data_IF_067186062599
#
_entry.id   IF_067186062599
#
_cell.length_a   1.000
_cell.length_b   1.000
_cell.length_c   1.000
_cell.angle_alpha   90.00
_cell.angle_beta   90.00
_cell.angle_gamma   90.00
#
_symmetry.space_group_name_H-M   'P 1'
#
loop_
_entity.id
_entity.type
_entity.pdbx_description
1 polymer ?
#
# COMPACT_ATOMS: atom_id res chain seq x y z
N UNK A 1 -2.48 21.98 -13.87
CA UNK A 1 -3.42 21.61 -13.19
C UNK A 1 -4.15 21.82 -13.68
N UNK A 2 -5.23 20.61 -13.82
CA UNK A 2 -6.53 20.95 -14.12
C UNK A 2 -7.61 21.28 -13.29
N UNK A 3 -8.89 21.45 -13.51
CA UNK A 3 -9.15 21.59 -12.49
C UNK A 3 -9.63 20.48 -11.64
N UNK A 4 -10.06 19.47 -11.99
CA UNK A 4 -10.05 17.71 -11.58
C UNK A 4 -9.12 17.47 -10.72
N UNK A 5 -8.11 17.54 -11.31
CA UNK A 5 -6.54 17.55 -9.86
C UNK A 5 -6.99 18.31 -9.00
N UNK A 6 -6.98 19.52 -9.19
CA UNK A 6 -7.04 20.84 -8.22
C UNK A 6 -8.61 19.95 -7.07
N UNK A 7 -9.22 19.94 -7.26
CA UNK A 7 -10.90 19.54 -6.91
C UNK A 7 -9.97 18.52 -6.34
N UNK A 8 -9.66 17.23 -6.79
CA UNK A 8 -9.21 16.04 -6.28
C UNK A 8 -8.08 16.38 -5.05
N UNK A 9 -7.34 17.58 -5.18
CA UNK A 9 -6.02 17.68 -4.00
C UNK A 9 -7.02 18.51 -3.45
N UNK A 10 -7.92 19.08 -3.51
CA UNK A 10 -8.39 20.21 -2.30
C UNK A 10 -9.42 19.00 -1.64
N UNK A 11 -9.90 18.38 -2.12
CA UNK A 11 -10.79 17.30 -1.22
C UNK A 11 -9.76 16.45 -0.41
N UNK A 12 -8.58 16.23 -0.63
CA UNK A 12 -7.52 15.02 -0.58
C UNK A 12 -7.02 15.22 1.07
N UNK A 13 -6.64 16.55 1.27
CA UNK A 13 -5.96 17.18 2.00
C UNK A 13 -5.93 18.53 2.77
N UNK A 14 -5.94 18.57 4.15
CA UNK A 14 -6.13 20.07 4.58
C UNK A 14 -4.56 20.73 4.35
N UNK A 15 -4.15 20.79 3.38
CA UNK A 15 -3.00 20.79 3.06
C UNK A 15 -3.17 23.18 2.71
N UNK A 16 -1.87 23.57 3.09
CA UNK A 16 -1.90 24.63 3.37
C UNK A 16 -1.52 25.12 1.70
N UNK A 17 -1.37 26.14 1.13
CA UNK A 17 -1.38 26.57 -0.24
C UNK A 17 -0.16 25.81 -0.77
N UNK A 18 0.94 26.04 0.21
CA UNK A 18 2.01 25.46 -0.20
C UNK A 18 2.84 23.95 -0.54
N UNK A 19 2.04 22.95 0.17
CA UNK A 19 1.72 21.75 0.05
C UNK A 19 1.39 21.09 -1.24
N UNK A 20 0.06 21.93 -1.23
CA UNK A 20 -0.48 21.93 -3.09
C UNK A 20 0.19 22.40 -4.07
N UNK A 21 0.94 23.47 -3.95
CA UNK A 21 1.90 23.82 -5.29
C UNK A 21 2.83 22.95 -5.19
N UNK A 22 3.84 22.08 -3.87
CA UNK A 22 4.49 21.24 -4.09
C UNK A 22 4.09 19.62 -4.94
N UNK A 23 2.88 19.23 -4.52
CA UNK A 23 2.24 17.98 -5.19
C UNK A 23 2.02 18.41 -6.85
N UNK A 24 1.53 19.83 -7.24
CA UNK A 24 1.64 20.21 -8.79
C UNK A 24 2.78 20.39 -9.35
N UNK A 25 3.03 20.43 -8.70
CA UNK A 25 4.90 20.46 -9.71
C UNK A 25 5.25 18.66 -9.52
N UNK A 26 4.77 17.76 -8.54
CA UNK A 26 5.46 16.29 -8.83
C UNK A 26 4.08 15.38 -9.83
N UNK A 27 3.02 16.41 -10.28
CA UNK A 27 2.15 15.11 -10.42
C UNK A 27 2.38 15.35 -12.29
N UNK A 28 2.55 14.11 -12.86
CA UNK A 28 2.63 14.30 -14.13
C UNK A 28 1.47 14.05 -14.66
N UNK A 29 0.65 13.30 -14.07
CA UNK A 29 -0.61 13.17 -14.82
C UNK A 29 -1.56 12.12 -14.00
N UNK A 30 -2.96 11.74 -14.38
CA UNK A 30 -3.81 11.23 -13.67
C UNK A 30 -3.46 9.14 -14.30
N UNK A 31 -3.48 8.50 -13.40
CA UNK A 31 -3.38 6.94 -13.68
C UNK A 31 -4.54 6.45 -14.82
N UNK A 32 -4.50 6.30 -15.56
CA UNK A 32 -5.26 5.77 -16.57
C UNK A 32 -6.36 4.58 -16.39
N UNK A 33 -7.37 4.82 -16.84
CA UNK A 33 -8.74 3.63 -16.65
C UNK A 33 -8.52 2.91 -18.03
N UNK A 34 -8.68 1.61 -17.78
CA UNK A 34 -9.15 0.98 -19.54
C UNK A 34 -9.59 0.01 -18.84
N UNK A 35 -10.35 -0.63 -19.88
CA UNK A 35 -11.44 -1.93 -19.79
C UNK A 35 -10.47 -3.10 -20.26
N UNK A 36 -10.36 -4.28 -19.92
CA UNK A 36 -10.10 -5.53 -20.55
C UNK A 36 -11.07 -6.27 -20.43
N UNK A 37 -11.18 -6.78 -21.39
CA UNK A 37 -12.62 -7.74 -21.87
C UNK A 37 -12.00 -9.30 -21.47
N UNK A 38 -10.42 -9.51 -21.44
CA UNK A 38 -10.52 -10.62 -21.23
C UNK A 38 -9.82 -10.78 -20.21
N UNK A 39 -8.94 -12.19 -19.49
CA UNK A 39 -7.62 -12.17 -18.41
C UNK A 39 -6.37 -11.60 -19.29
N UNK A 40 -6.78 -12.81 -20.65
CA UNK A 40 -5.34 -12.85 -21.54
C UNK A 40 -5.43 -11.41 -21.69
N UNK A 41 -6.24 -10.25 -22.68
CA UNK A 41 -5.79 -8.93 -22.53
C UNK A 41 -5.24 -8.02 -21.29
N UNK A 42 -5.52 -8.02 -20.26
CA UNK A 42 -5.01 -8.36 -19.15
C UNK A 42 -2.98 -8.24 -18.73
N UNK A 43 -3.09 -9.56 -19.63
CA UNK A 43 -2.25 -10.19 -19.22
C UNK A 43 -0.96 -10.05 -20.35
N UNK A 44 -1.49 -9.41 -21.55
CA UNK A 44 -0.76 -8.89 -22.56
C UNK A 44 -0.10 -7.20 -22.47
N UNK A 45 -1.35 -6.64 -21.46
CA UNK A 45 -1.31 -5.44 -20.94
C UNK A 45 0.24 -5.39 -20.13
N UNK A 46 0.44 -6.63 -18.95
CA UNK A 46 1.14 -6.48 -17.67
C UNK A 46 2.74 -6.98 -18.54
N UNK A 47 2.67 -7.94 -19.45
CA UNK A 47 3.86 -7.94 -20.40
C UNK A 47 4.58 -6.69 -20.67
N UNK A 48 3.31 -6.28 -22.13
CA UNK A 48 3.57 -4.93 -22.93
C UNK A 48 4.37 -3.71 -21.71
N UNK A 49 3.36 -3.43 -20.78
CA UNK A 49 4.06 -2.25 -19.70
C UNK A 49 3.53 -2.56 -18.49
N UNK A 50 4.53 -2.13 -17.69
CA UNK A 50 4.22 -2.59 -16.27
C UNK A 50 4.40 -1.18 -15.64
N UNK A 51 3.22 -0.41 -16.07
CA UNK A 51 3.55 0.99 -15.69
C UNK A 51 1.19 0.41 -15.14
N UNK A 52 1.12 1.68 -13.94
CA UNK A 52 -0.24 1.72 -12.99
C UNK A 52 -1.33 1.86 -13.79
N UNK A 53 -2.27 0.86 -13.99
CA UNK A 53 -3.54 0.99 -14.60
C UNK A 53 -5.13 1.08 -13.96
N UNK A 54 -5.84 1.18 -13.77
CA UNK A 54 -7.31 1.26 -13.42
C UNK A 54 -7.96 0.49 -14.17
N UNK A 55 -8.75 -0.73 -13.76
CA UNK A 55 -9.44 -1.79 -13.92
C UNK A 55 -10.91 -1.12 -13.67
N UNK A 56 -11.54 -0.84 -14.92
CA UNK A 56 -13.07 -0.40 -14.79
C UNK A 56 -13.54 -1.93 -14.93
N UNK A 57 -14.53 -1.85 -13.85
CA UNK A 57 -15.98 -2.79 -14.69
C UNK A 57 -15.75 -4.36 -14.05
N UNK A 58 -14.56 -4.50 -13.46
CA UNK A 58 -14.24 -5.94 -13.11
C UNK A 58 -14.73 -6.72 -11.77
N UNK A 59 -15.35 -5.46 -11.09
CA UNK A 59 -15.89 -5.62 -9.78
C UNK A 59 -17.20 -5.84 -9.55
N UNK A 60 -17.70 -5.37 -10.49
CA UNK A 60 -19.23 -4.80 -9.94
C UNK A 60 -20.30 -6.22 -9.93
N UNK A 61 -20.06 -7.88 -10.41
CA UNK A 61 -20.54 -8.74 -10.29
C UNK A 61 -20.08 -9.72 -8.71
N UNK A 62 -18.93 -8.99 -8.33
CA UNK A 62 -18.49 -9.84 -6.77
C UNK A 62 -19.64 -9.81 -6.04
N UNK A 63 -19.99 -10.11 -5.06
CA UNK A 63 -20.82 -10.19 -4.19
C UNK A 63 -20.41 -9.58 -3.32
N UNK A 64 -19.43 -9.00 -3.43
CA UNK A 64 -18.63 -8.10 -2.23
C UNK A 64 -19.25 -6.71 -2.02
N UNK A 65 -19.11 -6.38 -3.86
CA UNK A 65 -20.10 -4.86 -4.05
C UNK A 65 -21.27 -4.71 -3.63
N UNK A 66 -21.74 -5.89 -3.37
CA UNK A 66 -23.53 -5.68 -2.74
C UNK A 66 -23.87 -5.74 -1.53
N UNK A 67 -22.97 -6.54 -1.08
CA UNK A 67 -23.04 -7.23 0.98
C UNK A 67 -22.12 -6.27 1.77
N UNK A 68 -20.39 -5.84 0.77
CA UNK A 68 -19.62 -5.63 1.71
C UNK A 68 -20.21 -4.26 2.45
N UNK A 69 -20.08 -3.75 3.73
CA UNK A 69 -19.87 -2.46 4.05
C UNK A 69 -19.76 -2.67 5.12
N UNK A 70 -19.27 -1.50 6.16
CA UNK A 70 -18.66 -1.09 7.74
C UNK A 70 -20.04 -1.86 8.60
N UNK A 71 -21.37 -1.81 7.86
CA UNK A 71 -21.98 -2.89 9.29
C UNK A 71 -22.37 -3.90 8.64
N UNK A 72 -22.20 -4.40 7.48
CA UNK A 72 -21.97 -6.26 6.96
C UNK A 72 -20.98 -6.77 7.77
N UNK A 73 -20.21 -5.67 7.84
CA UNK A 73 -18.70 -6.43 8.49
C UNK A 73 -18.61 -6.57 10.00
N UNK A 74 -18.86 -5.81 10.56
CA UNK A 74 -19.92 -5.44 11.87
C UNK A 74 -20.65 -6.82 12.35
N UNK A 75 -21.70 -6.82 11.89
CA UNK A 75 -23.15 -7.72 12.06
C UNK A 75 -21.90 -9.02 12.04
N UNK A 76 -21.90 -9.76 11.07
CA UNK A 76 -21.12 -10.32 10.46
C UNK A 76 -19.55 -11.26 11.52
N UNK A 77 -18.97 -10.29 11.03
CA UNK A 77 -17.59 -10.66 11.63
C UNK A 77 -17.19 -10.02 13.09
N UNK A 78 -18.51 -9.39 14.03
CA UNK A 78 -17.94 -8.47 14.98
C UNK A 78 -17.39 -8.76 16.14
N UNK A 79 -17.42 -9.90 16.52
CA UNK A 79 -16.42 -10.61 17.70
C UNK A 79 -14.68 -11.34 17.14
N UNK A 80 -14.89 -11.19 15.95
CA UNK A 80 -13.41 -11.63 15.27
C UNK A 80 -12.43 -10.43 16.16
N UNK A 81 -11.26 -11.06 16.66
CA UNK A 81 -10.31 -10.45 16.94
C UNK A 81 -9.12 -10.24 16.12
N UNK A 82 -9.09 -8.94 16.28
CA UNK A 82 -8.04 -8.77 15.21
C UNK A 82 -6.65 -7.29 15.59
N UNK A 83 -5.89 -7.45 15.08
CA UNK A 83 -4.91 -6.16 15.33
C UNK A 83 -5.43 -5.16 14.46
N UNK A 84 -5.46 -3.96 14.82
CA UNK A 84 -6.08 -2.95 14.60
C UNK A 84 -4.60 -1.47 15.12
N UNK A 85 -4.51 -0.54 13.85
CA UNK A 85 -3.32 0.69 14.37
C UNK A 85 -4.53 1.65 14.68
N UNK A 86 -4.44 2.15 16.10
CA UNK A 86 -5.54 3.29 16.00
C UNK A 86 -4.27 4.68 16.77
N UNK A 87 -5.35 5.92 16.44
CA UNK A 87 -4.63 7.26 17.08
C UNK A 87 -3.49 7.42 16.48
N UNK A 88 -3.61 6.59 15.20
CA UNK A 88 -2.27 7.32 13.74
C UNK A 88 -2.15 9.10 13.96
N UNK A 89 -0.71 8.94 13.31
CA UNK A 89 -0.79 10.15 13.14
C UNK A 89 -1.16 10.94 11.94
N UNK A 90 -1.53 12.31 12.06
CA UNK A 90 -2.06 12.79 10.99
C UNK A 90 -1.11 13.76 10.32
N UNK A 91 0.14 13.79 10.61
CA UNK A 91 1.60 14.44 9.77
C UNK A 91 2.58 13.43 10.11
N UNK A 92 4.08 13.86 8.69
CA UNK A 92 5.15 12.92 9.00
C UNK A 92 5.17 11.93 8.58
N UNK A 93 6.34 11.53 8.36
CA UNK A 93 6.60 10.09 8.02
C UNK A 93 5.78 9.02 8.57
N UNK A 94 4.79 8.67 8.40
CA UNK A 94 4.51 7.29 9.07
C UNK A 94 5.10 6.22 10.01
N UNK A 95 6.46 5.58 8.89
CA UNK A 95 7.27 4.87 9.35
C UNK A 95 8.76 5.42 10.70
N UNK A 96 8.17 6.43 10.97
CA UNK A 96 9.07 6.82 12.04
C UNK A 96 8.28 6.53 13.39
N UNK A 97 6.94 6.27 13.52
CA UNK A 97 6.59 6.28 14.70
C UNK A 97 6.60 4.62 15.21
N UNK A 98 6.98 4.40 16.53
CA UNK A 98 6.86 3.21 17.20
C UNK A 98 5.74 2.10 17.15
N UNK A 99 5.42 0.91 16.67
CA UNK A 99 4.18 0.67 16.55
C UNK A 99 3.36 0.12 17.58
N UNK A 100 4.28 0.46 18.71
CA UNK A 100 3.77 -0.15 19.82
C UNK A 100 2.55 0.48 20.52
N UNK A 101 3.40 2.50 20.02
CA UNK A 101 2.10 3.54 20.50
C UNK A 101 0.58 3.23 19.55
N UNK A 102 0.93 2.81 19.13
CA UNK A 102 -0.81 2.68 18.29
C UNK A 102 -1.39 1.63 17.97
N UNK A 103 -0.58 0.01 18.29
CA UNK A 103 -0.93 -1.28 17.90
C UNK A 103 -1.76 -2.28 18.55
N UNK A 104 -2.94 -2.03 18.87
CA UNK A 104 -3.75 -2.89 19.50
C UNK A 104 -4.99 -4.14 19.44
N UNK A 105 -5.00 -5.28 19.94
CA UNK A 105 -5.82 -6.00 19.25
C UNK A 105 -7.53 -5.66 19.82
N UNK A 106 -8.64 -5.87 19.01
CA UNK A 106 -9.84 -4.85 19.08
C UNK A 106 -10.69 -5.99 18.25
N UNK A 107 -11.84 -6.11 18.97
CA UNK A 107 -12.95 -6.85 18.36
C UNK A 107 -13.29 -6.01 17.19
N UNK A 108 -13.49 -6.72 15.56
CA UNK A 108 -14.24 -5.91 14.67
C UNK A 108 -14.97 -4.91 14.83
N UNK A 109 -15.49 -5.06 16.01
CA UNK A 109 -17.36 -4.12 15.98
C UNK A 109 -16.68 -3.46 16.80
N UNK A 110 -15.87 -3.31 17.64
CA UNK A 110 -15.33 -1.90 18.65
C UNK A 110 -14.27 -1.22 17.38
N UNK A 111 -13.82 -1.55 16.43
CA UNK A 111 -12.76 -1.15 15.16
C UNK A 111 -13.91 -0.05 14.23
N UNK A 112 -14.84 -1.00 13.85
CA UNK A 112 -16.48 -0.56 12.96
C UNK A 112 -16.74 0.99 13.67
N UNK A 113 -16.90 0.71 15.39
CA UNK A 113 -17.77 1.73 16.16
C UNK A 113 -16.47 2.48 15.94
N UNK A 114 -15.43 2.48 16.46
CA UNK A 114 -14.33 3.90 16.39
C UNK A 114 -14.10 4.53 15.23
N UNK A 115 -14.48 3.54 13.90
CA UNK A 115 -14.17 4.42 12.70
C UNK A 115 -15.00 5.22 12.01
N UNK A 116 -16.31 5.04 12.51
CA UNK A 116 -17.46 5.91 12.68
C UNK A 116 -17.76 7.18 13.65
N UNK A 117 -16.74 7.29 14.78
CA UNK A 117 -16.74 8.70 15.12
C UNK A 117 -16.54 9.90 14.46
N UNK A 118 -17.05 10.55 14.66
CA UNK A 118 -16.69 12.07 14.19
C UNK A 118 -15.03 12.73 14.25
N UNK A 119 -14.86 12.22 15.64
CA UNK A 119 -13.64 13.01 16.25
C UNK A 119 -12.50 12.44 16.45
N UNK A 120 -12.63 10.94 16.15
CA UNK A 120 -11.81 10.12 16.20
C UNK A 120 -10.45 10.24 15.66
N UNK A 121 -8.98 9.70 16.05
CA UNK A 121 -7.88 9.67 14.74
C UNK A 121 -7.90 8.66 14.22
N UNK A 122 -7.30 8.83 12.95
CA UNK A 122 -7.06 7.94 11.62
C UNK A 122 -6.90 6.63 12.52
N UNK A 123 -7.93 5.03 12.43
CA UNK A 123 -7.44 3.91 12.81
C UNK A 123 -7.85 2.90 11.45
N UNK A 124 -7.45 1.55 11.44
CA UNK A 124 -7.61 0.65 10.68
C UNK A 124 -7.27 -0.43 11.34
N UNK A 125 -7.74 -1.53 10.71
CA UNK A 125 -7.28 -2.67 10.60
C UNK A 125 -6.70 -3.27 9.24
N UNK A 126 -5.37 -3.43 8.89
CA UNK A 126 -4.75 -3.44 7.29
C UNK A 126 -3.88 -4.90 7.93
N UNK A 127 -4.12 -5.04 6.16
CA UNK A 127 -2.74 -6.63 5.35
C UNK A 127 -3.84 -7.49 6.94
N UNK A 128 -5.01 -7.61 6.81
CA UNK A 128 -5.48 -8.54 6.90
C UNK A 128 -5.96 -9.83 6.00
N UNK A 129 -5.24 -11.01 6.22
CA UNK A 129 -5.52 -12.19 5.25
C UNK A 129 -7.13 -12.33 5.21
N UNK A 130 -7.83 -12.51 4.05
CA UNK A 130 -8.91 -12.62 4.23
C UNK A 130 -9.53 -14.10 4.57
N UNK A 131 -8.44 -15.09 5.02
CA UNK A 131 -9.38 -15.71 5.86
C UNK A 131 -9.16 -15.60 7.89
N UNK A 132 -9.06 -14.25 8.18
CA UNK A 132 -9.67 -13.94 9.12
C UNK A 132 -11.64 -13.68 8.92
N UNK A 133 -11.64 -13.64 8.03
CA UNK A 133 -13.07 -13.53 7.91
C UNK A 133 -13.89 -14.97 6.97
N UNK A 134 -14.50 -16.09 7.47
CA UNK A 134 -14.98 -16.98 6.95
C UNK A 134 -15.68 -16.75 6.07
N UNK A 135 -15.54 -17.55 4.87
CA UNK A 135 -16.23 -17.56 3.52
C UNK A 135 -16.30 -16.27 2.72
N UNK A 136 -15.99 -14.98 3.11
CA UNK A 136 -15.38 -13.43 2.60
C UNK A 136 -14.89 -14.46 1.16
N UNK A 137 -13.99 -14.87 1.62
CA UNK A 137 -13.13 -15.80 -0.72
C UNK A 137 -14.14 -15.69 -1.41
N UNK A 138 -15.62 -16.36 -1.15
CA UNK A 138 -16.70 -16.43 -2.08
C UNK A 138 -17.08 -15.30 -2.67
N UNK A 139 -16.58 -13.94 -1.76
CA UNK A 139 -17.42 -13.08 -2.66
C UNK A 139 -16.74 -12.15 -3.67
N UNK A 140 -15.49 -12.62 -3.87
CA UNK A 140 -14.46 -11.89 -4.64
C UNK A 140 -13.82 -13.26 -5.97
N UNK A 141 -13.44 -12.56 -6.69
CA UNK A 141 -13.77 -13.51 -7.58
C UNK A 141 -11.85 -12.65 -8.73
N UNK A 142 -10.61 -12.55 -8.41
CA UNK A 142 -9.83 -12.81 -8.53
C UNK A 142 -9.03 -13.18 -10.00
N UNK A 143 -9.31 -14.92 -9.55
CA UNK A 143 -9.07 -15.79 -10.82
C UNK A 143 -9.48 -15.36 -12.27
N UNK A 144 -10.71 -15.15 -12.24
CA UNK A 144 -11.14 -14.36 -13.71
C UNK A 144 -10.06 -13.09 -13.93
N UNK A 145 -9.54 -12.53 -13.21
CA UNK A 145 -8.67 -11.43 -13.79
C UNK A 145 -7.47 -11.76 -13.96
N UNK A 146 -6.70 -12.36 -12.87
CA UNK A 146 -5.25 -13.24 -12.86
C UNK A 146 -5.62 -14.70 -12.90
N UNK A 147 -5.26 -15.36 -14.05
CA UNK A 147 -5.51 -17.01 -13.16
C UNK A 147 -4.62 -17.65 -12.95
N UNK A 148 -4.86 -18.56 -11.73
CA UNK A 148 -3.86 -19.12 -11.16
C UNK A 148 -2.79 -19.97 -11.92
N UNK A 149 -1.51 -19.67 -10.89
CA UNK A 149 -0.16 -20.00 -11.31
C UNK A 149 0.61 -21.18 -10.77
N UNK A 150 0.47 -21.98 -10.84
CA UNK A 150 0.91 -23.22 -10.14
C UNK A 150 2.21 -23.35 -9.60
N UNK A 151 3.08 -21.89 -9.22
CA UNK A 151 4.38 -21.83 -8.81
C UNK A 151 4.24 -20.87 -7.46
N UNK A 152 3.25 -19.74 -7.71
CA UNK A 152 3.11 -18.61 -6.90
C UNK A 152 1.55 -18.50 -6.95
N UNK A 153 1.79 -19.12 -5.05
CA UNK A 153 0.18 -18.83 -4.12
C UNK A 153 -0.15 -16.81 -4.34
N UNK A 154 -1.04 -16.54 -4.56
CA UNK A 154 -1.51 -15.02 -4.47
C UNK A 154 -1.58 -15.15 -3.02
N UNK A 155 -1.85 -13.72 -2.44
CA UNK A 155 -2.22 -13.26 -1.21
C UNK A 155 -3.36 -12.19 -1.31
N UNK A 156 -4.67 -12.59 -0.96
CA UNK A 156 -5.68 -11.66 -0.65
C UNK A 156 -5.88 -10.99 1.00
N UNK A 157 -6.02 -9.85 1.06
CA UNK A 157 -5.65 -9.52 2.24
C UNK A 157 -6.96 -7.68 2.44
N UNK A 158 -7.81 -7.93 3.37
CA UNK A 158 -8.66 -7.01 3.75
C UNK A 158 -7.76 -5.55 3.98
N UNK A 159 -8.56 -4.48 4.46
CA UNK A 159 -8.05 -3.09 4.82
C UNK A 159 -9.55 -2.31 4.87
N UNK A 160 -9.72 -2.34 6.45
CA UNK A 160 -10.97 -1.85 6.93
C UNK A 160 -10.45 -0.59 7.94
N UNK A 161 -11.05 0.44 7.63
CA UNK A 161 -10.65 1.72 8.08
C UNK A 161 -11.08 3.18 8.14
N UNK A 162 -10.74 4.09 8.98
CA UNK A 162 -11.21 5.75 8.82
C UNK A 162 -10.76 6.31 7.88
N UNK A 163 -11.99 7.20 7.37
CA UNK A 163 -10.97 8.68 7.43
C UNK A 163 -9.85 9.65 7.68
N UNK A 164 -8.74 9.39 6.65
CA UNK A 164 -7.96 9.48 7.55
C UNK A 164 -6.50 9.07 7.49
N UNK A 165 -6.89 7.32 7.45
CA UNK A 165 -5.40 6.62 7.13
C UNK A 165 -5.03 6.85 6.21
N UNK A 166 -3.79 6.33 5.90
CA UNK A 166 -2.88 6.69 4.96
C UNK A 166 -1.66 5.35 5.44
N UNK A 167 -1.22 5.04 4.26
CA UNK A 167 0.17 3.60 3.86
C UNK A 167 1.42 4.60 4.36
N UNK A 168 1.72 5.95 4.34
CA UNK A 168 3.10 5.92 3.62
C UNK A 168 3.64 5.90 2.23
N UNK A 169 4.93 6.71 1.82
CA UNK A 169 5.35 6.44 0.32
C UNK A 169 5.87 4.94 0.32
N UNK A 170 5.87 3.81 -0.57
CA UNK A 170 6.55 2.62 -0.04
C UNK A 170 6.09 1.86 -1.63
N UNK A 171 7.30 0.74 -2.03
CA UNK A 171 7.18 0.10 -2.96
C UNK A 171 6.80 -1.52 -2.14
N UNK A 172 6.12 -2.40 -2.99
CA UNK A 172 5.73 -3.97 -3.33
C UNK A 172 6.73 -4.57 -4.09
N UNK A 173 7.23 -6.08 -3.42
CA UNK A 173 8.21 -6.44 -3.96
C UNK A 173 7.13 -7.39 -5.16
N UNK A 174 5.55 -7.70 -5.56
CA UNK A 174 5.15 -8.48 -5.73
C UNK A 174 4.12 -7.56 -6.75
N UNK A 175 3.53 -7.96 -7.70
CA UNK A 175 2.25 -7.34 -8.00
C UNK A 175 0.77 -6.91 -7.53
N UNK A 176 0.47 -6.12 -7.70
CA UNK A 176 -0.80 -5.74 -6.65
C UNK A 176 -1.85 -5.74 -7.19
N UNK A 177 -2.92 -6.12 -7.20
CA UNK A 177 -4.43 -5.51 -7.38
C UNK A 177 -4.87 -4.98 -6.52
N UNK A 178 -4.90 -3.50 -6.17
CA UNK A 178 -5.71 -2.89 -4.82
C UNK A 178 -7.27 -2.20 -5.18
N UNK A 179 -8.48 -3.35 -5.31
CA UNK A 179 -10.01 -3.21 -5.07
C UNK A 179 -10.63 -2.73 -4.58
N UNK A 180 -11.41 -1.09 -4.70
CA UNK A 180 -12.12 -0.54 -3.51
C UNK A 180 -13.52 -1.13 -3.76
N UNK A 181 -14.35 -1.25 -2.60
CA UNK A 181 -15.67 -1.96 -2.07
C UNK A 181 -16.24 -0.65 -1.45
N UNK A 182 -15.35 0.17 -0.59
CA UNK A 182 -16.78 1.00 0.16
C UNK A 182 -15.54 2.50 0.28
N UNK A 183 -15.99 3.46 -0.09
CA UNK A 183 -15.84 4.59 0.50
C UNK A 183 -14.58 5.24 -0.92
N UNK A 184 -13.65 6.36 -0.38
CA UNK A 184 -12.90 6.57 -1.88
C UNK A 184 -11.83 6.49 -1.45
N UNK A 185 -10.17 6.66 -2.22
CA UNK A 185 -8.99 6.44 -1.99
C UNK A 185 -7.59 7.07 -2.60
N UNK A 186 -7.16 7.66 -2.50
CA UNK A 186 -6.86 8.78 -3.36
C UNK A 186 -5.40 8.09 -3.50
N UNK A 187 -4.77 8.13 -4.39
CA UNK A 187 -3.44 6.99 -4.69
C UNK A 187 -2.47 7.90 -5.37
N UNK A 188 -1.11 7.76 -5.42
CA UNK A 188 -0.15 8.27 -6.13
C UNK A 188 0.85 7.06 -6.36
N UNK A 189 1.13 7.11 -7.20
CA UNK A 189 2.07 6.42 -8.23
C UNK A 189 3.28 6.91 -8.47
N UNK A 190 4.14 6.36 -8.49
CA UNK A 190 6.05 6.83 -8.64
C UNK A 190 6.66 5.80 -9.43
N UNK A 191 7.41 5.88 -10.55
CA UNK A 191 7.68 4.86 -11.12
C UNK A 191 9.39 3.90 -10.37
N UNK A 192 9.40 2.88 -10.26
CA UNK A 192 10.69 2.87 -9.89
C UNK A 192 12.17 3.55 -9.83
N UNK A 193 12.05 3.81 -11.50
CA UNK A 193 13.66 4.93 -11.53
C UNK A 193 13.62 5.94 -10.85
N UNK A 194 12.49 6.66 -10.24
CA UNK A 194 12.83 7.87 -9.43
C UNK A 194 13.14 8.02 -8.31
N UNK A 195 13.47 6.19 -7.63
CA UNK A 195 13.86 5.69 -6.44
C UNK A 195 14.90 6.47 -5.64
N UNK A 196 15.65 7.25 -5.99
CA UNK A 196 17.52 7.79 -6.05
C UNK A 196 17.00 9.20 -4.90
N UNK A 197 15.53 9.85 -5.60
CA UNK A 197 15.15 11.47 -5.15
C UNK A 197 13.97 10.76 -4.19
N UNK A 198 13.27 9.52 -3.74
CA UNK A 198 12.51 8.90 -2.62
C UNK A 198 13.23 9.14 -1.22
N UNK A 199 14.10 9.70 -1.06
CA UNK A 199 14.46 9.69 0.34
C UNK A 199 14.38 8.34 1.37
N UNK A 200 15.06 7.17 0.63
CA UNK A 200 14.51 5.73 1.57
C UNK A 200 15.08 5.84 3.02
N UNK A 201 14.05 4.87 3.51
CA UNK A 201 14.87 4.76 5.06
C UNK A 201 15.54 3.50 4.75
N UNK A 202 17.04 3.44 4.75
CA UNK A 202 18.34 2.72 5.40
C UNK A 202 17.88 1.54 5.39
N UNK A 203 17.05 1.19 6.52
CA UNK A 203 17.08 0.21 7.55
C UNK A 203 15.32 -1.13 6.93
N UNK A 204 14.79 0.14 5.89
CA UNK A 204 13.83 -0.63 5.12
C UNK A 204 13.64 -0.13 3.97
N UNK A 205 14.12 -0.65 3.08
CA UNK A 205 14.61 0.64 1.60
C UNK A 205 13.36 0.50 0.95
N UNK A 206 12.30 -0.13 0.93
CA UNK A 206 10.82 -0.15 0.60
C UNK A 206 10.13 0.86 0.90
N UNK A 207 10.47 1.69 2.16
CA UNK A 207 10.08 2.59 2.90
C UNK A 207 10.37 4.23 2.56
N UNK A 208 9.77 4.95 2.06
CA UNK A 208 10.34 6.52 1.78
C UNK A 208 10.02 7.31 3.35
N UNK A 209 10.98 8.11 3.65
CA UNK A 209 10.86 9.48 4.61
C UNK A 209 9.89 10.72 3.95
N UNK A 210 9.36 10.19 2.95
CA UNK A 210 8.66 11.81 2.05
C UNK A 210 7.07 11.72 2.92
N UNK A 211 6.76 12.57 3.31
CA UNK A 211 5.59 12.97 3.96
C UNK A 211 4.99 13.67 2.68
N UNK A 212 4.02 12.91 1.76
CA UNK A 212 3.68 13.51 0.26
C UNK A 212 2.37 14.30 0.56
N UNK A 213 1.94 14.28 1.67
CA UNK A 213 0.77 15.42 2.70
C UNK A 213 1.34 16.89 2.63
N UNK A 214 2.69 16.73 3.06
CA UNK A 214 2.97 18.12 3.23
C UNK A 214 4.51 18.06 2.48
N UNK A 215 4.87 17.83 1.53
CA UNK A 215 5.91 18.20 0.95
C UNK A 215 6.69 19.59 0.79
N UNK A 216 8.04 19.85 1.12
CA UNK A 216 8.85 20.88 1.40
C UNK A 216 9.59 21.19 0.40
N UNK A 217 9.63 21.45 -1.47
CA UNK A 217 10.59 21.39 -2.09
C UNK A 217 11.56 21.96 -1.97
N UNK A 218 11.88 23.64 -1.13
CA UNK A 218 13.27 23.94 -0.64
C UNK A 218 13.91 23.11 0.45
N UNK A 219 13.03 22.39 0.97
CA UNK A 219 14.04 21.24 1.60
C UNK A 219 14.17 19.68 1.13
N UNK A 220 13.59 20.17 0.31
CA UNK A 220 13.83 18.63 -0.54
C UNK A 220 13.82 18.95 -1.86
N UNK A 221 15.06 19.92 -2.25
CA UNK A 221 14.76 20.38 -3.85
C UNK A 221 14.93 19.23 -4.94
N UNK A 222 14.88 17.56 -4.66
CA UNK A 222 15.44 16.66 -5.61
C UNK A 222 14.12 16.13 -5.90
N UNK A 223 12.91 16.67 -5.28
CA UNK A 223 11.46 16.22 -5.52
C UNK A 223 10.97 16.81 -6.35
N UNK A 224 11.88 17.96 -7.04
CA UNK A 224 11.30 18.50 -7.86
C UNK A 224 11.25 18.39 -9.47
N UNK A 225 12.29 16.74 -9.51
CA UNK A 225 12.44 16.24 -10.53
C UNK A 225 11.57 15.45 -10.48
N UNK A 226 10.67 14.63 -9.72
CA UNK A 226 10.11 13.51 -9.34
C UNK A 226 8.96 13.53 -10.24
N UNK A 227 8.49 12.10 -10.87
CA UNK A 227 7.08 12.70 -11.48
C UNK A 227 6.20 11.58 -11.04
N UNK A 228 5.12 11.59 -10.64
CA UNK A 228 3.95 11.02 -9.99
C UNK A 228 3.10 10.49 -10.72
N UNK A 229 2.19 9.72 -10.42
CA UNK A 229 0.80 9.69 -11.52
C UNK A 229 -0.24 9.36 -10.23
N UNK A 230 -1.72 10.07 -10.24
CA UNK A 230 -2.31 9.88 -9.18
C UNK A 230 -3.65 9.43 -9.72
N UNK A 231 -4.49 9.11 -8.68
CA UNK A 231 -6.12 9.08 -8.92
C UNK A 231 -6.96 8.77 -7.58
N UNK A 232 -8.24 9.34 -7.92
CA UNK A 232 -9.33 9.36 -6.69
C UNK A 232 -9.54 7.47 -7.21
N UNK A 233 -9.22 6.36 -6.02
CA UNK A 233 -9.79 5.09 -6.51
C UNK A 233 -11.29 4.97 -6.16
N UNK A 234 -12.06 4.78 -6.65
CA UNK A 234 -14.11 4.86 -6.75
C UNK A 234 -14.12 3.24 -6.06
N UNK A 235 -15.28 2.85 -5.62
CA UNK A 235 -16.06 1.49 -5.33
C UNK A 235 -16.25 0.91 -6.32
N UNK A 236 -15.77 -0.26 -7.05
CA UNK A 236 -15.46 -1.21 -7.83
C UNK A 236 -14.93 -1.12 -8.62
N UNK A 237 -13.57 -0.06 -8.70
CA UNK A 237 -12.18 0.07 -9.24
C UNK A 237 -11.59 -0.57 -9.06
N UNK A 238 -10.73 -1.55 -9.66
CA UNK A 238 -9.37 -2.22 -9.62
C UNK A 238 -7.89 -1.41 -9.53
N UNK A 239 -7.13 -1.10 -9.16
CA UNK A 239 -6.14 -0.73 -9.29
C UNK A 239 -4.72 -1.44 -9.68
N UNK A 240 -4.19 -1.95 -10.45
CA UNK A 240 -2.66 -2.40 -10.63
C UNK A 240 -1.93 -1.50 -10.17
N UNK A 241 -0.92 -2.02 -9.42
CA UNK A 241 0.58 -1.48 -8.79
C UNK A 241 1.61 -2.37 -9.09
N UNK A 242 2.11 -1.98 -10.19
CA UNK A 242 3.34 -2.88 -10.86
C UNK A 242 4.47 -3.24 -9.23
N UNK A 243 4.72 -4.36 -9.17
CA UNK A 243 5.94 -4.74 -8.02
C UNK A 243 6.79 -3.69 -8.46
N UNK A 244 7.82 -2.99 -7.26
CA UNK A 244 8.97 -2.33 -7.63
C UNK A 244 8.50 -0.68 -7.86
N UNK A 245 6.95 -0.38 -7.99
CA UNK A 245 6.33 1.02 -8.47
C UNK A 245 6.08 1.22 -6.44
N UNK A 246 6.90 2.30 -6.54
CA UNK A 246 6.03 3.07 -5.32
C UNK A 246 4.83 3.80 -5.11
N UNK A 247 4.14 3.73 -4.15
CA UNK A 247 3.10 4.40 -4.15
C UNK A 247 2.30 4.87 -2.81
N UNK A 248 1.47 5.76 -2.31
CA UNK A 248 0.90 6.31 -1.42
C UNK A 248 -0.44 6.16 -1.84
N UNK A 249 -1.53 5.92 -0.15
CA UNK A 249 -2.77 5.68 -0.57
C UNK A 249 -3.29 6.32 0.79
N UNK A 250 -3.90 6.99 0.54
CA UNK A 250 -5.16 8.13 2.11
C UNK A 250 -6.61 7.72 1.34
N UNK A 251 -6.96 7.04 2.78
CA UNK A 251 -8.43 6.80 2.74
C UNK A 251 -9.33 8.63 2.92
N UNK A 252 -10.03 8.72 1.95
CA UNK A 252 -10.93 9.87 1.80
C UNK A 252 -12.42 9.61 2.41
N UNK A 253 -12.95 8.72 3.12
CA UNK A 253 -13.94 8.10 3.67
C UNK A 253 -13.28 7.30 4.62
N UNK A 254 -14.14 6.91 5.23
CA UNK A 254 -14.28 5.51 6.22
C UNK A 254 -14.39 4.36 4.90
N UNK A 255 -13.62 3.49 5.28
CA UNK A 255 -13.44 2.96 3.76
C UNK A 255 -13.20 1.32 3.72
N UNK A 256 -13.50 0.34 3.06
CA UNK A 256 -13.21 -0.73 2.53
C UNK A 256 -12.55 -1.51 1.25
N UNK A 257 -11.31 -1.79 1.62
CA UNK A 257 -10.54 -2.63 0.14
C UNK A 257 -10.06 -3.71 0.75
N UNK A 258 -9.83 -4.03 -0.82
CA UNK A 258 -9.56 -5.50 -0.63
C UNK A 258 -8.21 -5.28 -1.72
N UNK A 259 -6.49 -6.27 -1.76
CA UNK A 259 -5.98 -6.36 -2.07
C UNK A 259 -5.39 -7.88 -2.44
N UNK A 260 -4.44 -7.91 -4.10
CA UNK A 260 -4.67 -8.98 -3.75
C UNK A 260 -3.07 -9.08 -4.38
N UNK A 261 -1.58 -9.55 -4.11
CA UNK A 261 -0.55 -9.78 -4.50
C UNK A 261 -0.35 -11.24 -5.47
N UNK A 262 0.14 -10.96 -6.46
CA UNK A 262 0.29 -12.16 -7.28
C UNK A 262 1.39 -11.89 -7.81
N UNK A 263 1.79 -12.87 -8.78
CA UNK A 263 3.08 -13.26 -9.67
C UNK A 263 4.07 -13.66 -8.40
N UNK A 264 5.37 -13.84 -9.40
CA UNK A 264 7.03 -14.28 -8.65
C UNK A 264 7.37 -12.90 -8.16
N UNK A 265 7.84 -12.85 -6.69
CA UNK A 265 9.17 -12.03 -6.17
C UNK A 265 9.44 -11.18 -7.46
N UNK A 266 9.62 -9.74 -7.11
CA UNK A 266 10.67 -9.18 -8.13
C UNK A 266 12.01 -10.02 -8.36
N UNK A 267 12.67 -9.98 -8.89
CA UNK A 267 14.23 -10.36 -9.68
C UNK A 267 15.01 -9.88 -8.30
N UNK A 268 16.22 -10.17 -8.69
CA UNK A 268 17.73 -9.62 -8.25
C UNK A 268 17.89 -8.59 -8.70
N UNK A 269 17.98 -8.37 -9.95
CA UNK A 269 18.04 -7.49 -11.19
C UNK A 269 16.77 -6.12 -10.92
N UNK A 270 15.80 -6.41 -10.34
CA UNK A 270 14.81 -5.44 -9.81
C UNK A 270 15.17 -4.60 -8.36
N UNK A 271 15.58 -5.33 -8.14
CA UNK A 271 16.21 -5.04 -6.08
C UNK A 271 17.49 -4.99 -5.87
N UNK A 272 18.41 -5.09 -6.28
CA UNK A 272 19.16 -4.54 -6.32
C UNK A 272 19.61 -3.02 -6.59
N UNK A 273 18.75 -2.33 -7.79
CA UNK A 273 18.95 -1.20 -7.89
C UNK A 273 18.76 -0.70 -6.92
N UNK A 274 17.12 -1.31 -5.59
CA UNK A 274 16.31 -0.42 -5.03
C UNK A 274 17.78 -0.21 -3.58
N UNK A 275 18.21 -1.55 -3.48
CA UNK A 275 18.91 -1.17 -2.83
C UNK A 275 19.92 0.10 -2.56
N UNK A 276 20.86 -0.22 -3.76
CA UNK A 276 21.84 0.62 -4.08
C UNK A 276 21.46 2.16 -4.17
N UNK A 277 20.28 2.65 -4.30
CA UNK A 277 19.39 3.92 -3.95
C UNK A 277 19.64 4.49 -2.90
N UNK A 278 19.43 3.61 -2.19
CA UNK A 278 19.31 3.74 -0.62
C UNK A 278 20.75 4.44 -0.10
N UNK A 279 21.58 4.31 -1.35
CA UNK A 279 23.08 5.08 -0.72
C UNK A 279 23.98 3.61 -0.06
N UNK A 280 25.64 4.35 0.23
CA UNK A 280 26.25 3.44 0.51
C UNK A 280 26.25 2.72 1.90
N UNK A 281 25.96 3.44 2.75
CA UNK A 281 25.47 3.47 4.27
C UNK A 281 24.47 2.52 4.38
N UNK A 282 23.62 2.43 3.53
CA UNK A 282 22.37 1.29 3.22
C UNK A 282 22.77 -0.09 2.96
N UNK A 283 23.94 -0.66 2.38
CA UNK A 283 24.42 -1.55 2.27
C UNK A 283 25.11 -1.87 4.01
N UNK A 284 25.73 -1.06 4.25
CA UNK A 284 26.80 -1.65 5.99
C UNK A 284 25.20 -1.92 6.60
N UNK A 285 24.15 -1.63 6.82
CA UNK A 285 23.21 -1.59 7.33
C UNK A 285 22.39 -2.76 6.96
N UNK A 286 22.30 -2.52 5.99
CA UNK A 286 21.69 -3.96 5.15
C UNK A 286 22.44 -5.62 5.97
N UNK A 287 23.99 -5.44 5.89
CA UNK A 287 25.10 -6.28 6.38
C UNK A 287 24.67 -6.55 7.86
N UNK A 288 24.58 -5.47 8.66
CA UNK A 288 24.72 -5.63 10.08
C UNK A 288 23.05 -6.65 10.46
N UNK A 289 22.17 -5.66 9.82
CA UNK A 289 20.67 -6.34 9.55
C UNK A 289 20.50 -7.93 9.70
N UNK A 290 21.14 -8.13 8.34
CA UNK A 290 21.44 -9.97 7.87
C UNK A 290 21.98 -10.72 9.25
N UNK A 291 23.13 -10.06 9.45
CA UNK A 291 24.16 -10.64 10.76
C UNK A 291 22.95 -10.88 11.88
N UNK A 292 22.67 -9.47 12.92
CA UNK A 292 22.06 -9.19 13.77
C UNK A 292 20.93 -9.92 13.93
N UNK A 293 19.59 -9.62 12.92
CA UNK A 293 18.36 -9.70 13.25
C UNK A 293 18.32 -11.34 12.23
N UNK A 294 19.06 -11.67 11.14
CA UNK A 294 18.44 -12.66 10.71
C UNK A 294 19.45 -13.91 10.93
N UNK A 295 20.97 -13.68 10.86
CA UNK A 295 21.55 -15.24 11.15
C UNK A 295 21.31 -15.30 13.24
N UNK A 296 21.72 -14.25 13.83
CA UNK A 296 21.87 -14.01 15.28
C UNK A 296 20.31 -14.21 15.80
N UNK A 297 18.89 -14.47 15.66
CA UNK A 297 17.75 -14.23 15.58
C UNK A 297 17.27 -12.93 16.38
N UNK A 298 18.10 -11.81 17.12
CA UNK A 298 18.43 -11.09 17.59
C UNK A 298 16.86 -9.80 17.45
N UNK A 299 16.47 -9.48 17.97
CA UNK A 299 14.85 -8.41 18.14
C UNK A 299 15.29 -7.23 17.92
N UNK A 300 14.17 -6.30 16.70
CA UNK A 300 14.60 -4.90 16.45
C UNK A 300 13.19 -4.59 16.89
N UNK A 301 13.19 -2.97 17.08
CA UNK A 301 12.22 -2.37 17.37
C UNK A 301 11.44 -2.21 15.89
N UNK A 302 10.10 -2.91 16.06
CA UNK A 302 9.06 -2.27 14.68
C UNK A 302 8.78 -1.11 14.68
N UNK A 303 8.56 -0.48 13.95
CA UNK A 303 7.59 0.64 13.14
C UNK A 303 6.67 0.52 12.63
N UNK A 304 5.60 1.65 13.02
CA UNK A 304 4.15 1.51 11.61
C UNK A 304 3.97 0.84 10.60
N UNK A 305 3.69 0.11 10.36
CA UNK A 305 4.04 -0.53 8.45
C UNK A 305 4.98 -1.04 8.06
N UNK A 306 5.92 -0.96 9.43
CA UNK A 306 7.04 -2.05 8.55
C UNK A 306 7.09 -3.14 9.01
N UNK A 307 7.60 -4.11 8.47
CA UNK A 307 8.15 -5.44 8.42
C UNK A 307 9.41 -5.36 8.65
N UNK A 308 9.87 -6.69 9.01
CA UNK A 308 11.33 -7.11 9.57
C UNK A 308 12.61 -6.01 8.35
N UNK A 309 13.54 -5.92 9.23
CA UNK A 309 14.94 -4.66 8.55
C UNK A 309 15.18 -5.71 7.13
N UNK A 310 15.03 -4.74 6.17
CA UNK A 310 15.80 -5.32 4.80
C UNK A 310 16.99 -6.15 4.85
N UNK A 311 17.58 -5.96 5.74
CA UNK A 311 18.98 -7.14 6.25
C UNK A 311 18.08 -8.79 6.45
N UNK A 312 17.54 -8.51 6.99
CA UNK A 312 17.09 -9.66 7.91
C UNK A 312 16.21 -10.50 6.66
N UNK A 313 14.94 -9.61 5.48
CA UNK A 313 14.21 -9.91 5.10
C UNK A 313 15.39 -10.85 3.97
N UNK A 314 16.23 -9.93 3.83
CA UNK A 314 17.16 -10.55 2.83
C UNK A 314 17.81 -11.84 3.16
N UNK A 315 18.03 -12.18 4.65
CA UNK A 315 18.38 -13.50 5.35
C UNK A 315 17.35 -14.28 5.36
N UNK A 316 15.90 -14.38 5.41
CA UNK A 316 15.07 -14.81 5.47
C UNK A 316 14.86 -15.53 3.80
N UNK A 317 14.83 -14.69 2.93
CA UNK A 317 14.89 -15.08 1.33
C UNK A 317 15.82 -16.09 0.85
N UNK A 318 17.23 -15.80 1.07
CA UNK A 318 18.35 -16.51 0.87
C UNK A 318 18.99 -17.71 1.69
N UNK A 319 18.59 -17.36 2.51
CA UNK A 319 19.00 -18.77 3.50
C UNK A 319 17.83 -19.35 4.23
N UNK A 320 16.65 -18.62 5.15
CA UNK A 320 15.52 -19.26 5.62
C UNK A 320 14.46 -20.04 4.50
N UNK A 321 14.62 -19.99 3.36
CA UNK A 321 14.40 -21.04 2.50
C UNK A 321 15.10 -22.03 2.04
N UNK A 322 16.41 -22.41 2.50
CA UNK A 322 16.78 -23.57 2.31
C UNK A 322 16.56 -24.25 3.67
N UNK A 323 16.52 -24.05 4.74
CA UNK A 323 15.98 -24.45 6.10
C UNK A 323 14.67 -25.11 6.25
N UNK A 324 13.60 -24.80 5.80
CA UNK A 324 12.48 -25.40 5.21
C UNK A 324 12.13 -25.91 4.35
N UNK A 325 13.06 -26.68 3.52
CA UNK A 325 13.35 -27.72 2.54
C UNK A 325 13.62 -29.47 2.83
#
# INVERSE_FOLDING_TARGET
MNEIERLALEKVAPCDSSALAALATVIEGEIPRMNFNSSWEFEQHLRGSKTPVILTNKMIEWPAMKLWNLEYFRETYGNVSLPASINLPDKGAVYDQANQNHHQMMKLEDIVDLIKQPNAKPCYTHQRPISFFPSAERDVNFEEIVPPHPRHRPSINLWIGSKGTRSGLHFDRRDNLLGQIQGQKWVLCCPPEERSKLNQFRRNIDKSKIDVENMDLNKQPQLKKVRMWHAILQPGELLFIPRMWWHFVRSLDPSISINFWFGPTAPWNEQIPAILSAGPLSLLVLTRDFIWNGILGRPHKTYLHTGRPSGAYYYDKIIGWRLKR
#
